data_IF_431192327106
#
_entry.id   IF_431192327106
#
_cell.length_a   1.000
_cell.length_b   1.000
_cell.length_c   1.000
_cell.angle_alpha   90.00
_cell.angle_beta   90.00
_cell.angle_gamma   90.00
#
_symmetry.space_group_name_H-M   'P 1'
#
loop_
_entity.id
_entity.type
_entity.pdbx_description
1 polymer ?
#
# COMPACT_ATOMS: atom_id res chain seq x y z
N UNK A 1 -2.68 22.20 57.06
CA UNK A 1 -2.55 20.98 56.79
C UNK A 1 -3.45 20.52 56.46
N UNK A 2 -4.72 20.59 57.20
CA UNK A 2 -5.84 19.63 56.29
C UNK A 2 -6.26 19.92 55.12
N UNK A 3 -6.46 21.03 54.50
CA UNK A 3 -6.67 21.79 52.96
C UNK A 3 -5.60 21.41 52.07
N UNK A 4 -4.50 21.29 52.66
CA UNK A 4 -3.36 21.13 51.55
C UNK A 4 -3.50 19.45 51.02
N UNK A 5 -3.76 18.77 52.40
CA UNK A 5 -4.13 17.27 52.27
C UNK A 5 -4.82 16.83 50.71
N UNK A 6 -6.49 17.68 51.22
CA UNK A 6 -7.36 17.65 50.58
C UNK A 6 -7.06 17.91 48.74
N UNK A 7 -6.51 19.52 48.82
CA UNK A 7 -5.88 19.53 47.64
C UNK A 7 -5.14 18.46 46.63
N UNK A 8 -4.12 17.51 47.57
CA UNK A 8 -3.07 16.92 46.97
C UNK A 8 -3.93 15.70 47.11
N UNK A 9 -5.07 15.32 47.51
CA UNK A 9 -5.63 14.22 47.12
C UNK A 9 -6.57 14.28 45.65
N UNK A 10 -7.02 16.09 45.90
CA UNK A 10 -8.03 15.60 44.39
C UNK A 10 -7.48 15.89 43.00
N UNK A 11 -5.59 16.47 43.07
CA UNK A 11 -4.71 16.39 42.08
C UNK A 11 -4.65 14.79 41.76
N UNK A 12 -4.42 13.56 42.67
CA UNK A 12 -4.43 12.33 42.77
C UNK A 12 -5.59 12.11 41.76
N UNK A 13 -6.95 12.56 42.19
CA UNK A 13 -7.85 11.64 41.57
C UNK A 13 -8.19 12.44 40.13
N UNK A 14 -7.26 13.38 39.29
CA UNK A 14 -7.65 13.72 38.22
C UNK A 14 -6.13 13.44 37.13
N UNK A 15 -5.30 12.90 37.94
CA UNK A 15 -4.11 12.13 36.69
C UNK A 15 -4.42 10.46 37.18
N UNK A 16 -5.67 10.18 37.30
CA UNK A 16 -5.93 8.34 37.24
C UNK A 16 -7.00 8.41 36.25
N UNK A 17 -6.96 9.63 34.70
CA UNK A 17 -7.11 9.50 33.70
C UNK A 17 -6.52 8.80 32.88
N UNK A 18 -6.16 7.50 33.35
CA UNK A 18 -5.27 6.68 31.91
C UNK A 18 -6.34 6.46 31.03
N UNK A 19 -6.24 7.28 29.72
CA UNK A 19 -7.10 6.60 28.56
C UNK A 19 -6.84 5.06 28.63
N UNK A 20 -7.62 4.36 28.75
CA UNK A 20 -7.70 3.12 28.73
C UNK A 20 -8.44 3.85 27.16
N UNK A 21 -7.08 2.64 26.47
CA UNK A 21 -7.74 2.87 24.69
C UNK A 21 -8.58 1.70 24.50
N UNK A 22 -9.69 3.20 24.45
CA UNK A 22 -11.60 2.32 24.14
C UNK A 22 -11.67 1.66 23.13
N UNK A 23 -10.99 0.44 22.46
CA UNK A 23 -11.20 -0.09 21.43
C UNK A 23 -12.69 -0.14 21.31
N UNK A 24 -13.25 -0.01 20.26
CA UNK A 24 -14.41 -0.04 19.72
C UNK A 24 -14.71 -1.17 19.37
N UNK A 25 -15.35 -2.28 19.45
CA UNK A 25 -15.74 -3.38 18.92
C UNK A 25 -17.13 -3.88 18.27
N UNK A 26 -17.66 -2.62 17.58
CA UNK A 26 -19.14 -3.12 17.02
C UNK A 26 -19.16 -3.68 15.68
N UNK A 27 -18.22 -4.12 15.38
CA UNK A 27 -17.80 -4.81 13.59
C UNK A 27 -16.85 -5.48 13.91
N UNK A 28 -17.07 -6.47 13.03
CA UNK A 28 -15.82 -7.47 12.58
C UNK A 28 -16.23 -7.65 11.03
N UNK A 29 -15.10 -8.84 10.65
CA UNK A 29 -15.11 -9.02 9.19
C UNK A 29 -15.59 -10.94 9.55
N UNK A 30 -16.43 -11.06 8.37
CA UNK A 30 -17.02 -12.44 8.47
C UNK A 30 -17.20 -12.98 6.85
N UNK A 31 -16.63 -14.46 6.95
CA UNK A 31 -16.06 -14.99 5.32
C UNK A 31 -17.58 -15.55 5.57
N UNK A 32 -17.87 -15.07 4.04
CA UNK A 32 -19.45 -15.39 3.17
C UNK A 32 -19.09 -16.59 2.52
N UNK A 33 -19.92 -17.33 1.93
CA UNK A 33 -19.85 -18.14 1.44
C UNK A 33 -19.61 -17.48 -0.34
N UNK A 34 -19.44 -16.72 -0.31
CA UNK A 34 -19.02 -15.95 -1.94
C UNK A 34 -17.71 -16.26 -2.25
N UNK A 35 -17.46 -16.67 -3.25
CA UNK A 35 -15.97 -17.13 -3.62
C UNK A 35 -15.58 -16.28 -5.45
N UNK A 36 -14.95 -15.97 -5.42
CA UNK A 36 -14.65 -15.85 -6.73
C UNK A 36 -13.24 -16.75 -7.89
N UNK A 37 -13.14 -17.05 -8.30
CA UNK A 37 -11.92 -17.69 -9.04
C UNK A 37 -11.79 -17.23 -10.55
N UNK A 38 -10.55 -17.18 -10.56
CA UNK A 38 -10.13 -16.45 -11.89
C UNK A 38 -9.09 -17.46 -12.51
N UNK A 39 -9.42 -17.56 -13.71
CA UNK A 39 -8.15 -18.64 -14.56
C UNK A 39 -7.25 -18.11 -15.17
N UNK A 40 -6.12 -17.99 -14.66
CA UNK A 40 -5.01 -17.83 -14.98
C UNK A 40 -4.23 -17.99 -16.54
N UNK A 41 -3.91 -17.20 -17.22
CA UNK A 41 -3.07 -17.84 -18.36
C UNK A 41 -1.86 -18.43 -18.08
N UNK A 42 -1.13 -19.27 -18.85
CA UNK A 42 0.32 -20.03 -18.81
C UNK A 42 1.41 -19.00 -18.86
N UNK A 43 0.87 -17.86 -19.21
CA UNK A 43 2.29 -16.97 -19.12
C UNK A 43 2.23 -15.91 -18.55
N UNK A 44 0.88 -15.59 -17.25
CA UNK A 44 0.64 -14.53 -16.27
C UNK A 44 0.79 -15.37 -15.49
N UNK A 45 2.26 -14.68 -14.81
CA UNK A 45 2.40 -14.12 -13.30
C UNK A 45 2.16 -13.08 -12.11
N UNK A 46 0.85 -12.93 -11.25
CA UNK A 46 0.74 -12.54 -10.60
C UNK A 46 1.53 -12.77 -9.25
N UNK A 47 1.77 -11.26 -8.29
CA UNK A 47 2.47 -11.16 -7.46
C UNK A 47 1.48 -9.54 -6.56
N UNK A 48 1.74 -9.57 -5.39
CA UNK A 48 0.95 -8.69 -4.24
C UNK A 48 0.91 -6.90 -5.23
N UNK A 49 2.18 -6.84 -5.51
CA UNK A 49 2.38 -5.33 -6.12
C UNK A 49 1.31 -5.35 -7.47
N UNK A 50 1.36 -6.53 -8.38
CA UNK A 50 0.92 -6.33 -9.56
C UNK A 50 -0.63 -6.10 -10.10
N UNK A 51 -1.35 -6.47 -8.98
CA UNK A 51 -2.79 -6.49 -9.20
C UNK A 51 -3.48 -5.54 -8.96
N UNK A 52 -4.66 -4.52 -9.19
CA UNK A 52 -5.45 -3.84 -9.41
C UNK A 52 -7.01 -4.06 -9.59
N UNK A 53 -7.60 -3.69 -8.68
CA UNK A 53 -8.96 -3.82 -8.74
C UNK A 53 -9.26 -2.49 -9.70
N UNK A 54 -10.07 -1.98 -10.86
CA UNK A 54 -10.42 -0.70 -10.85
C UNK A 54 -12.35 -0.50 -11.61
N UNK A 55 -12.71 0.27 -11.86
CA UNK A 55 -14.30 0.29 -12.08
C UNK A 55 -13.59 0.91 -13.41
N UNK A 56 -13.98 0.42 -14.40
CA UNK A 56 -13.58 1.31 -15.48
C UNK A 56 -14.82 2.81 -16.06
N UNK A 57 -14.08 3.49 -16.15
CA UNK A 57 -14.93 5.52 -16.02
C UNK A 57 -16.09 5.45 -17.33
N UNK A 58 -15.76 4.59 -18.26
CA UNK A 58 -16.59 4.60 -19.49
C UNK A 58 -17.57 3.79 -19.57
N UNK A 59 -17.81 2.60 -18.81
CA UNK A 59 -18.56 1.56 -19.38
C UNK A 59 -19.12 1.18 -17.34
N UNK A 60 -18.64 1.64 -16.53
CA UNK A 60 -19.20 1.37 -15.08
C UNK A 60 -18.57 -0.04 -15.13
N UNK A 61 -17.87 -0.96 -15.50
CA UNK A 61 -17.49 -2.25 -15.93
C UNK A 61 -16.40 -2.60 -15.02
N UNK A 62 -16.24 -3.57 -13.49
CA UNK A 62 -15.32 -3.59 -12.92
C UNK A 62 -14.54 -4.91 -13.51
N UNK A 63 -13.05 -4.47 -13.37
CA UNK A 63 -11.86 -5.67 -14.03
C UNK A 63 -10.95 -5.24 -12.69
N UNK A 64 -10.33 -6.90 -13.06
CA UNK A 64 -9.14 -6.77 -12.46
C UNK A 64 -8.11 -7.00 -13.23
N UNK A 65 -7.06 -5.95 -13.13
CA UNK A 65 -5.86 -5.96 -14.07
C UNK A 65 -4.34 -6.26 -13.35
N UNK A 66 -3.62 -7.14 -14.43
CA UNK A 66 -2.38 -7.68 -13.24
C UNK A 66 -1.25 -7.34 -14.29
N UNK A 67 -0.32 -6.69 -13.66
CA UNK A 67 0.98 -6.35 -14.17
C UNK A 67 1.72 -7.69 -14.04
N UNK A 68 2.55 -7.53 -15.59
CA UNK A 68 3.24 -9.24 -15.23
C UNK A 68 4.56 -8.94 -16.12
N UNK A 69 5.44 -8.25 -15.20
CA UNK A 69 7.32 -7.71 -15.89
C UNK A 69 7.64 -8.88 -16.66
N UNK A 70 7.56 -9.84 -16.05
CA UNK A 70 8.46 -11.43 -16.29
C UNK A 70 7.82 -12.10 -17.77
N UNK A 71 7.04 -11.78 -18.55
CA UNK A 71 6.45 -11.86 -19.57
C UNK A 71 7.70 -13.12 -20.63
N UNK A 72 7.34 -14.13 -21.19
CA UNK A 72 8.80 -15.13 -21.50
C UNK A 72 9.02 -14.13 -23.10
N UNK A 73 8.54 -13.15 -23.34
CA UNK A 73 8.46 -12.22 -24.72
C UNK A 73 9.94 -11.30 -24.27
N UNK A 74 9.99 -11.26 -23.01
CA UNK A 74 10.52 -10.00 -22.49
C UNK A 74 10.12 -8.82 -22.29
N UNK A 75 8.57 -8.54 -22.32
CA UNK A 75 7.85 -7.74 -22.66
C UNK A 75 7.01 -7.22 -21.05
N UNK A 76 6.98 -6.02 -21.09
CA UNK A 76 6.05 -6.15 -19.84
C UNK A 76 4.25 -6.23 -20.64
N UNK A 77 3.56 -6.81 -19.55
CA UNK A 77 2.20 -6.82 -20.19
C UNK A 77 1.45 -6.74 -18.90
N UNK A 78 -0.06 -6.10 -19.18
CA UNK A 78 -0.82 -5.70 -18.56
C UNK A 78 -2.17 -6.39 -18.78
N UNK A 79 -2.81 -7.74 -18.31
CA UNK A 79 -3.74 -8.51 -18.21
C UNK A 79 -5.00 -8.04 -17.50
N UNK A 80 -6.36 -7.85 -18.32
CA UNK A 80 -7.52 -7.33 -17.94
C UNK A 80 -8.32 -8.64 -17.90
N UNK A 81 -8.60 -8.94 -16.48
CA UNK A 81 -10.07 -9.98 -16.30
C UNK A 81 -11.42 -9.13 -16.11
N UNK A 82 -12.24 -9.40 -16.42
CA UNK A 82 -13.55 -8.70 -16.34
C UNK A 82 -14.39 -9.66 -15.28
N UNK A 83 -14.41 -9.07 -14.20
CA UNK A 83 -14.58 -9.53 -12.69
C UNK A 83 -16.15 -10.01 -12.72
N UNK A 84 -17.12 -9.86 -13.80
CA UNK A 84 -18.23 -10.42 -13.81
C UNK A 84 -18.74 -12.13 -14.37
N UNK A 85 -17.28 -11.91 -14.69
CA UNK A 85 -17.04 -13.53 -16.17
C UNK A 85 -16.07 -14.28 -15.85
N UNK A 86 -15.40 -13.36 -14.62
CA UNK A 86 -13.89 -14.02 -14.84
C UNK A 86 -12.58 -14.54 -15.65
N UNK A 87 -13.14 -13.86 -16.82
CA UNK A 87 -12.48 -14.07 -17.86
C UNK A 87 -10.97 -12.51 -18.59
N UNK A 88 -10.00 -13.41 -19.13
CA UNK A 88 -9.26 -12.24 -19.61
C UNK A 88 -10.18 -11.45 -21.49
N UNK A 89 -10.09 -10.40 -20.71
CA UNK A 89 -11.12 -9.43 -22.04
C UNK A 89 -9.73 -8.57 -22.93
N UNK A 90 -8.83 -8.34 -22.13
CA UNK A 90 -7.98 -7.39 -22.76
C UNK A 90 -6.15 -7.73 -22.22
N UNK A 91 -5.34 -7.67 -23.37
CA UNK A 91 -4.02 -7.82 -22.84
C UNK A 91 -3.39 -6.34 -23.60
N UNK A 92 -2.53 -5.93 -22.81
CA UNK A 92 -1.76 -4.46 -23.27
C UNK A 92 -0.14 -4.77 -23.15
N UNK A 93 0.80 -5.14 -24.30
CA UNK A 93 2.21 -5.51 -24.25
C UNK A 93 2.44 -4.04 -24.45
N UNK A 94 3.83 -3.85 -23.49
CA UNK A 94 4.46 -2.84 -22.74
C UNK A 94 6.11 -3.17 -23.69
N UNK A 95 6.67 -2.69 -24.21
CA UNK A 95 7.66 -3.22 -25.44
C UNK A 95 8.89 -2.36 -24.44
N UNK A 96 10.64 -3.53 -23.99
CA UNK A 96 11.36 -2.67 -23.49
C UNK A 96 12.01 -1.97 -24.34
N UNK A 97 12.17 -2.25 -25.48
CA UNK A 97 12.65 -1.44 -26.79
C UNK A 97 12.03 -0.85 -27.49
N UNK A 98 12.36 0.65 -27.99
CA UNK A 98 11.41 1.17 -29.13
C UNK A 98 10.92 2.09 -28.31
N UNK A 99 9.76 3.06 -29.58
CA UNK A 99 9.21 4.30 -29.34
C UNK A 99 8.12 4.31 -28.12
N UNK A 100 7.23 2.79 -28.37
CA UNK A 100 6.21 2.93 -27.13
C UNK A 100 7.35 2.07 -25.83
N UNK A 101 8.15 2.07 -25.27
CA UNK A 101 9.15 1.41 -24.62
C UNK A 101 9.06 2.20 -23.46
N UNK A 102 9.03 1.11 -22.52
CA UNK A 102 9.49 1.53 -20.71
C UNK A 102 10.50 0.48 -20.36
N UNK A 103 11.72 0.87 -20.17
CA UNK A 103 12.68 0.52 -19.67
C UNK A 103 12.40 -0.67 -18.50
N UNK A 104 11.83 -0.19 -17.02
CA UNK A 104 11.13 -1.03 -16.27
C UNK A 104 9.98 0.09 -15.41
N UNK A 105 8.94 -1.05 -15.62
CA UNK A 105 7.80 -0.41 -15.37
C UNK A 105 7.51 -0.66 -13.65
N UNK A 106 6.87 0.23 -12.81
CA UNK A 106 7.19 0.37 -10.98
C UNK A 106 5.83 0.59 -11.17
N UNK A 107 4.51 -0.39 -11.63
CA UNK A 107 3.16 -0.52 -11.20
C UNK A 107 2.76 0.13 -12.39
N UNK A 108 1.19 0.01 -12.46
CA UNK A 108 0.50 0.63 -13.22
C UNK A 108 -1.05 1.17 -12.68
N UNK A 109 -1.56 2.68 -13.27
CA UNK A 109 -3.06 2.96 -12.77
C UNK A 109 -3.94 2.92 -13.84
N UNK A 110 -5.45 2.50 -14.18
CA UNK A 110 -5.97 2.42 -15.39
C UNK A 110 -7.35 3.09 -14.73
N UNK A 111 -7.47 4.02 -15.73
CA UNK A 111 -8.83 4.91 -15.23
C UNK A 111 -9.74 3.96 -16.43
N UNK A 112 -9.06 3.56 -17.69
CA UNK A 112 -10.58 2.85 -18.51
C UNK A 112 -9.58 2.11 -19.00
N UNK A 113 -9.72 1.00 -19.93
CA UNK A 113 -9.18 -0.22 -20.66
C UNK A 113 -8.80 -0.02 -22.07
N UNK A 114 -8.46 2.04 -22.01
CA UNK A 114 -8.12 2.68 -22.92
C UNK A 114 -7.51 4.09 -22.36
N UNK A 115 -7.38 3.59 -21.44
CA UNK A 115 -6.54 4.85 -20.79
C UNK A 115 -5.55 4.22 -19.41
N UNK A 116 -4.54 4.22 -19.42
CA UNK A 116 -3.62 3.32 -18.63
C UNK A 116 -2.43 4.27 -18.61
N UNK A 117 -1.68 4.39 -17.35
CA UNK A 117 -0.93 5.26 -16.74
C UNK A 117 0.13 4.12 -16.16
N UNK A 118 1.47 4.40 -16.90
CA UNK A 118 2.77 3.88 -16.58
C UNK A 118 3.91 4.25 -16.23
N UNK A 119 4.72 3.91 -15.08
CA UNK A 119 5.01 4.92 -14.47
C UNK A 119 6.69 4.45 -14.72
N UNK A 120 7.86 5.16 -15.51
CA UNK A 120 9.24 4.61 -15.60
C UNK A 120 10.22 4.05 -14.76
N UNK A 121 10.78 3.52 -13.71
CA UNK A 121 11.32 3.62 -12.69
C UNK A 121 12.92 4.30 -12.79
N UNK A 122 13.19 4.68 -13.82
CA UNK A 122 14.60 4.94 -14.18
C UNK A 122 14.78 6.41 -15.43
N UNK A 123 13.38 6.86 -16.22
CA UNK A 123 13.31 7.94 -16.67
C UNK A 123 12.70 8.76 -15.69
N UNK A 124 12.39 8.86 -14.88
CA UNK A 124 11.21 9.97 -13.93
C UNK A 124 9.90 10.59 -15.11
N UNK A 125 9.62 9.22 -15.54
CA UNK A 125 8.59 9.39 -16.65
C UNK A 125 7.38 8.54 -15.99
N UNK A 126 5.90 9.04 -16.35
CA UNK A 126 4.49 8.28 -16.04
C UNK A 126 4.36 8.55 -17.94
N UNK A 127 4.09 7.26 -18.59
CA UNK A 127 3.78 7.60 -19.92
C UNK A 127 2.22 6.94 -19.51
N UNK A 128 1.29 7.43 -20.53
CA UNK A 128 -0.29 7.25 -20.67
C UNK A 128 -0.13 6.67 -22.05
N UNK A 129 -0.81 5.30 -21.86
CA UNK A 129 -1.35 4.10 -22.90
C UNK A 129 -2.34 4.09 -23.43
N UNK A 130 -2.78 3.69 -24.68
CA UNK A 130 -4.33 3.27 -24.95
C UNK A 130 -4.30 1.54 -24.68
N UNK A 131 -4.99 0.92 -25.24
CA UNK A 131 -5.65 -0.52 -25.52
C UNK A 131 -4.84 -1.58 -26.36
N UNK A 132 -4.25 -0.84 -27.13
CA UNK A 132 -3.14 -1.17 -28.07
C UNK A 132 -1.22 -1.09 -27.80
N UNK A 133 -1.26 -0.51 -26.40
CA UNK A 133 0.12 0.09 -25.87
C UNK A 133 0.67 0.69 -26.62
N UNK A 134 0.08 1.70 -27.13
CA UNK A 134 0.76 2.65 -28.07
C UNK A 134 0.56 4.02 -27.02
N UNK A 135 1.91 4.50 -26.88
CA UNK A 135 2.14 5.64 -26.25
C UNK A 135 0.93 6.64 -26.45
N UNK A 136 -0.06 7.45 -25.62
CA UNK A 136 -0.75 8.78 -26.17
C UNK A 136 -0.18 10.11 -25.86
N UNK A 137 0.27 9.97 -24.44
CA UNK A 137 1.26 11.22 -24.25
C UNK A 137 2.49 10.61 -22.71
N UNK A 138 3.13 11.67 -22.35
CA UNK A 138 4.42 11.54 -21.24
C UNK A 138 4.13 12.88 -20.60
N UNK A 139 4.74 12.56 -19.09
CA UNK A 139 4.79 13.28 -18.12
C UNK A 139 6.19 12.75 -17.23
N UNK A 140 7.22 14.05 -17.68
CA UNK A 140 8.60 14.25 -17.22
C UNK A 140 8.50 14.47 -15.72
N UNK A 141 8.65 14.15 -14.74
CA UNK A 141 8.61 15.16 -13.34
C UNK A 141 9.82 14.39 -12.53
N UNK A 142 10.98 14.78 -13.38
CA UNK A 142 12.40 14.93 -13.26
C UNK A 142 12.67 16.19 -12.23
N UNK A 143 12.07 17.46 -12.84
CA UNK A 143 12.26 18.68 -11.86
C UNK A 143 10.89 19.51 -11.71
N UNK A 144 10.73 20.09 -10.73
CA UNK A 144 9.67 20.50 -10.55
C UNK A 144 9.40 22.13 -11.01
N UNK A 145 8.63 22.95 -10.90
CA UNK A 145 8.54 24.14 -11.39
C UNK A 145 8.93 25.46 -10.53
N UNK A 146 10.02 25.06 -9.44
CA UNK A 146 10.57 25.72 -8.94
C UNK A 146 12.46 25.48 -9.10
N UNK A 147 12.83 24.89 -10.20
CA UNK A 147 13.74 23.84 -10.44
C UNK A 147 14.48 22.86 -9.57
N UNK A 148 13.84 22.28 -8.38
CA UNK A 148 13.80 21.57 -7.75
C UNK A 148 13.83 19.69 -8.60
N UNK A 149 15.26 19.66 -8.24
CA UNK A 149 15.28 18.03 -9.01
C UNK A 149 15.05 17.07 -7.99
N UNK A 150 14.19 16.00 -8.71
CA UNK A 150 13.66 14.51 -7.63
C UNK A 150 14.77 14.19 -7.29
N UNK A 151 15.15 13.88 -6.19
CA UNK A 151 16.30 13.23 -5.63
C UNK A 151 15.52 11.94 -5.15
N UNK A 152 14.91 11.24 -5.83
CA UNK A 152 13.99 9.86 -5.37
C UNK A 152 13.96 9.10 -6.91
N UNK A 153 13.75 7.82 -6.46
CA UNK A 153 13.81 6.79 -7.42
C UNK A 153 12.54 6.94 -8.37
N UNK A 154 11.39 7.01 -8.10
CA UNK A 154 10.11 7.43 -8.70
C UNK A 154 8.75 8.03 -8.37
N UNK A 155 7.54 8.80 -8.91
CA UNK A 155 6.49 8.34 -8.87
C UNK A 155 5.87 6.83 -9.13
N UNK A 156 5.70 6.39 -7.90
CA UNK A 156 5.47 4.69 -8.06
C UNK A 156 3.52 5.14 -8.23
N UNK A 157 3.06 3.55 -9.14
CA UNK A 157 2.57 3.31 -9.35
C UNK A 157 1.60 2.14 -9.14
N UNK A 158 2.21 1.13 -7.99
CA UNK A 158 1.97 0.37 -7.14
C UNK A 158 0.74 -0.04 -6.59
N UNK A 159 0.22 -0.71 -6.50
CA UNK A 159 -1.50 -0.98 -6.10
C UNK A 159 -1.89 -0.15 -4.68
N UNK A 160 -0.93 -0.25 -3.64
CA UNK A 160 -0.50 0.49 -2.16
C UNK A 160 -0.25 1.92 -2.38
N UNK A 161 0.04 2.63 -3.53
CA UNK A 161 0.63 3.66 -4.06
C UNK A 161 -0.26 4.11 -5.15
N UNK A 162 -1.55 4.23 -4.88
CA UNK A 162 -1.90 4.18 -6.84
C UNK A 162 -2.08 5.80 -6.60
N UNK A 163 -2.12 6.04 -8.34
CA UNK A 163 -2.31 7.16 -8.62
C UNK A 163 -3.28 8.14 -8.41
N UNK A 164 -3.45 9.37 -8.14
CA UNK A 164 -4.94 10.02 -8.47
C UNK A 164 -5.09 10.83 -9.68
N UNK A 165 -6.18 10.31 -9.99
CA UNK A 165 -6.20 11.25 -11.51
C UNK A 165 -7.35 12.07 -11.11
N UNK A 166 -7.19 13.25 -11.50
CA UNK A 166 -8.44 14.29 -10.25
C UNK A 166 -8.05 16.07 -10.95
N UNK A 167 -9.41 16.21 -11.37
CA UNK A 167 -9.26 17.60 -12.10
C UNK A 167 -8.30 18.27 -13.37
N UNK A 168 -8.10 17.57 -13.90
CA UNK A 168 -6.82 17.79 -15.17
C UNK A 168 -5.11 17.56 -14.35
N UNK A 169 -5.48 16.84 -13.03
CA UNK A 169 -3.55 16.71 -12.54
C UNK A 169 -3.71 15.01 -12.13
N UNK A 170 -2.42 14.98 -12.22
CA UNK A 170 -1.99 13.36 -11.39
C UNK A 170 -1.41 13.57 -10.59
N UNK A 171 -1.75 13.21 -9.45
CA UNK A 171 -1.18 12.68 -7.90
C UNK A 171 -0.03 11.37 -7.93
N UNK A 172 1.12 11.67 -7.08
CA UNK A 172 2.15 10.45 -8.03
C UNK A 172 2.04 10.88 -6.13
N UNK A 173 2.74 9.46 -5.68
CA UNK A 173 3.15 9.35 -4.46
C UNK A 173 4.69 9.24 -4.76
N UNK A 174 5.50 9.74 -3.19
CA UNK A 174 7.02 9.88 -4.16
C UNK A 174 7.91 8.80 -3.25
N UNK A 175 8.04 7.95 -3.42
CA UNK A 175 8.69 6.70 -2.75
C UNK A 175 10.00 7.02 -2.26
N UNK A 176 10.59 6.65 -1.87
CA UNK A 176 11.91 7.21 -0.96
C UNK A 176 12.40 6.03 -1.07
N UNK A 177 14.12 6.32 -1.97
CA UNK A 177 14.96 4.96 -2.26
C UNK A 177 16.16 4.81 -1.16
N UNK A 178 16.28 3.81 -0.33
CA UNK A 178 17.41 3.63 0.22
C UNK A 178 18.64 4.36 -0.16
N UNK A 179 19.06 3.76 -1.53
CA UNK A 179 19.92 3.74 -2.08
C UNK A 179 20.63 5.56 -2.52
N UNK A 180 19.33 5.98 -2.42
CA UNK A 180 19.37 7.90 -2.75
C UNK A 180 20.17 8.64 -1.38
N UNK A 181 20.54 7.50 -0.05
CA UNK A 181 21.52 8.18 0.94
C UNK A 181 22.42 7.12 0.84
N UNK A 182 23.05 6.80 0.19
CA UNK A 182 24.21 5.69 -0.26
C UNK A 182 25.79 7.25 0.21
N UNK A 183 25.58 8.20 -0.11
CA UNK A 183 26.67 9.27 -0.25
C UNK A 183 26.44 10.19 1.16
N UNK A 184 25.63 9.75 2.01
CA UNK A 184 25.44 10.74 3.40
C UNK A 184 26.65 10.02 4.11
N UNK A 185 27.66 10.85 4.47
CA UNK A 185 28.83 10.85 5.16
C UNK A 185 28.99 9.87 6.33
N UNK A 186 27.23 9.98 7.32
CA UNK A 186 27.61 8.94 8.25
C UNK A 186 26.84 8.06 8.18
N UNK A 187 26.39 7.88 6.63
CA UNK A 187 25.25 6.60 6.50
C UNK A 187 24.01 7.02 7.02
N UNK A 188 23.47 8.07 7.19
CA UNK A 188 22.01 8.46 8.10
C UNK A 188 21.05 8.99 7.01
N UNK A 189 20.10 8.42 7.23
CA UNK A 189 18.88 8.82 6.52
C UNK A 189 18.26 10.48 7.25
N UNK A 190 19.26 11.32 6.29
CA UNK A 190 18.68 12.91 7.04
C UNK A 190 17.46 13.21 6.74
N UNK A 191 17.24 12.82 5.17
CA UNK A 191 16.50 13.96 4.16
C UNK A 191 15.10 13.36 4.37
N UNK A 192 14.49 12.22 5.19
CA UNK A 192 13.20 11.93 5.10
C UNK A 192 12.17 13.12 5.59
N UNK A 193 12.59 13.66 6.53
CA UNK A 193 11.36 14.85 6.96
C UNK A 193 11.83 15.95 6.24
N UNK A 194 12.53 15.69 5.05
CA UNK A 194 13.27 17.23 3.74
C UNK A 194 12.37 16.85 2.83
N UNK A 195 12.07 15.47 2.46
CA UNK A 195 11.53 14.74 1.06
C UNK A 195 9.99 14.99 1.35
N UNK A 196 9.58 15.61 -0.09
CA UNK A 196 8.24 15.55 -0.24
C UNK A 196 7.68 14.62 -0.72
N UNK A 197 6.23 14.02 -0.19
CA UNK A 197 5.27 12.98 0.30
C UNK A 197 5.27 12.82 -1.06
N UNK A 198 4.80 13.64 -2.30
CA UNK A 198 4.16 13.68 -3.11
C UNK A 198 4.53 14.52 -4.38
N UNK A 199 3.95 14.34 -5.52
CA UNK A 199 3.86 15.63 -6.47
C UNK A 199 2.87 15.42 -7.32
N UNK A 200 2.52 16.76 -7.63
CA UNK A 200 1.47 17.07 -8.88
C UNK A 200 1.41 17.38 -10.00
N UNK A 201 1.16 16.77 -10.72
CA UNK A 201 1.12 17.40 -12.55
C UNK A 201 0.25 17.50 -12.80
N UNK A 202 0.16 19.02 -13.81
CA UNK A 202 -0.60 19.43 -14.42
C UNK A 202 -0.61 18.84 -15.88
N UNK A 203 -1.80 17.99 -16.38
CA UNK A 203 -1.68 17.08 -17.59
C UNK A 203 -1.57 17.84 -18.71
N UNK A 204 -2.20 19.05 -18.60
CA UNK A 204 -2.47 20.31 -19.76
C UNK A 204 -1.11 21.00 -20.01
N UNK A 205 -0.73 21.84 -18.67
CA UNK A 205 0.63 22.56 -18.96
C UNK A 205 2.06 21.47 -18.47
N UNK A 206 1.56 20.32 -18.22
CA UNK A 206 3.31 19.57 -17.39
C UNK A 206 3.67 20.09 -16.52
N UNK A 207 3.60 21.19 -16.26
CA UNK A 207 4.10 21.73 -14.88
C UNK A 207 4.14 21.11 -13.90
N UNK A 208 5.39 20.63 -12.82
CA UNK A 208 5.24 19.45 -11.83
C UNK A 208 5.15 20.47 -10.41
N UNK A 209 4.74 20.09 -9.24
CA UNK A 209 4.57 20.73 -8.27
C UNK A 209 5.45 19.50 -7.04
N UNK A 210 6.32 19.97 -6.46
CA UNK A 210 6.24 18.55 -5.30
C UNK A 210 5.36 19.44 -4.04
N UNK A 211 5.28 18.38 -3.03
CA UNK A 211 4.26 18.43 -1.65
C UNK A 211 5.28 19.17 -1.02
N UNK A 212 4.72 20.50 -0.60
CA UNK A 212 5.05 21.39 1.03
C UNK A 212 5.38 19.89 2.00
N UNK A 213 4.50 19.02 2.15
CA UNK A 213 4.33 17.94 3.05
C UNK A 213 5.40 17.01 2.85
N UNK A 214 6.60 16.83 4.16
CA UNK A 214 7.41 15.84 3.94
C UNK A 214 6.90 14.40 4.60
N UNK A 215 7.57 13.48 4.27
CA UNK A 215 7.87 12.22 5.26
C UNK A 215 8.05 13.06 7.15
N UNK A 216 7.28 12.18 7.68
CA UNK A 216 7.48 12.20 9.18
C UNK A 216 8.55 11.86 9.92
N UNK A 217 8.81 12.33 10.80
CA UNK A 217 10.36 12.14 11.60
C UNK A 217 9.73 10.13 12.60
N UNK A 218 9.83 9.21 11.25
CA UNK A 218 9.37 8.24 12.05
C UNK A 218 10.67 7.27 13.54
N UNK A 219 11.56 7.64 13.33
CA UNK A 219 12.37 7.03 14.59
C UNK A 219 13.34 7.84 14.58
N UNK A 220 14.14 7.23 15.38
CA UNK A 220 15.23 7.60 16.48
C UNK A 220 16.28 6.76 15.65
N UNK A 221 17.20 7.89 14.26
CA UNK A 221 17.77 7.40 13.79
C UNK A 221 19.34 6.73 13.88
N UNK A 222 19.49 5.54 13.73
CA UNK A 222 20.82 4.98 14.62
C UNK A 222 21.49 4.13 12.99
N UNK A 223 23.04 5.30 13.45
CA UNK A 223 24.07 4.36 12.67
C UNK A 223 24.21 2.85 12.12
N UNK A 224 24.25 2.52 10.50
CA UNK A 224 24.36 0.84 10.73
C UNK A 224 23.04 0.14 10.57
N UNK A 225 21.92 0.73 10.97
CA UNK A 225 20.37 0.47 10.90
C UNK A 225 19.81 0.89 9.12
N UNK A 226 18.82 0.10 9.05
CA UNK A 226 17.81 0.36 7.85
C UNK A 226 16.70 0.57 8.65
N UNK A 227 15.31 0.60 8.06
CA UNK A 227 14.12 1.34 8.35
C UNK A 227 13.07 0.76 7.47
N UNK A 228 12.24 0.49 7.70
CA UNK A 228 10.78 0.34 7.26
C UNK A 228 10.65 1.59 6.43
N UNK A 229 10.19 1.87 5.26
CA UNK A 229 9.67 3.22 4.64
C UNK A 229 8.55 3.03 4.62
N UNK A 230 8.09 1.70 4.25
CA UNK A 230 6.69 1.53 3.69
C UNK A 230 5.25 2.07 4.34
N UNK A 231 4.84 2.96 3.22
CA UNK A 231 3.79 3.82 3.35
C UNK A 231 2.68 2.68 2.37
N UNK A 232 1.05 2.96 2.73
CA UNK A 232 -0.22 2.66 1.66
C UNK A 232 -0.44 4.23 1.78
N UNK A 233 -0.98 4.23 0.41
CA UNK A 233 -2.12 5.86 0.40
C UNK A 233 -3.28 5.16 -0.27
N UNK A 234 -4.22 6.48 -0.08
CA UNK A 234 -5.35 5.87 -0.61
C UNK A 234 -6.04 7.69 -0.84
N UNK A 235 -6.88 7.65 -1.61
CA UNK A 235 -8.18 8.73 -1.97
C UNK A 235 -9.26 8.70 -1.69
N UNK A 236 -9.47 9.13 -0.71
CA UNK A 236 -11.44 8.55 -0.47
C UNK A 236 -12.69 9.45 -1.67
N UNK A 237 -12.03 10.03 -2.29
CA UNK A 237 -12.94 11.25 -3.23
C UNK A 237 -12.35 13.03 -2.59
N UNK A 238 -12.05 13.15 -1.47
CA UNK A 238 -12.25 14.08 -0.67
C UNK A 238 -10.26 14.35 -0.29
N UNK A 239 -9.78 13.60 0.48
CA UNK A 239 -8.70 13.42 1.02
C UNK A 239 -7.77 12.25 1.01
N UNK A 240 -6.73 12.92 1.11
CA UNK A 240 -5.11 11.51 1.09
C UNK A 240 -4.87 11.34 2.71
N UNK A 241 -5.11 9.47 2.65
CA UNK A 241 -4.62 8.76 3.56
C UNK A 241 -3.75 8.23 3.32
N UNK A 242 -2.92 8.53 4.48
CA UNK A 242 -1.67 7.65 4.05
C UNK A 242 -1.18 6.73 5.69
N UNK A 243 -1.12 5.84 5.72
CA UNK A 243 -0.49 4.54 6.69
C UNK A 243 0.72 4.19 6.33
N UNK A 244 1.55 4.58 7.58
CA UNK A 244 2.83 4.29 7.24
C UNK A 244 3.27 3.23 8.57
N UNK A 245 4.19 2.11 8.08
CA UNK A 245 4.09 0.93 8.77
C UNK A 245 4.45 0.90 9.92
N UNK A 246 5.21 2.26 10.53
CA UNK A 246 5.51 2.00 11.97
C UNK A 246 4.88 3.00 12.80
N UNK A 247 3.48 3.85 12.20
CA UNK A 247 3.05 4.73 12.78
C UNK A 247 1.55 4.47 13.23
N UNK A 248 1.13 4.56 14.50
CA UNK A 248 -0.14 4.20 14.72
C UNK A 248 -1.21 4.73 14.32
N UNK A 249 -0.57 6.28 13.93
CA UNK A 249 -1.37 7.00 13.31
C UNK A 249 -1.54 7.33 12.36
N UNK A 250 -2.73 7.58 11.67
CA UNK A 250 -2.87 8.12 9.96
C UNK A 250 -3.19 9.23 9.59
N UNK A 251 -1.65 9.83 8.34
CA UNK A 251 -1.87 10.48 8.34
C UNK A 251 -2.84 11.29 6.93
N UNK A 252 -3.53 12.49 7.11
CA UNK A 252 -4.56 12.65 6.34
C UNK A 252 -4.50 14.18 5.88
N UNK A 253 -4.57 14.38 4.65
CA UNK A 253 -4.18 15.80 3.94
C UNK A 253 -5.24 15.84 2.85
N UNK A 254 -5.96 17.48 2.81
CA UNK A 254 -6.53 17.80 1.57
C UNK A 254 -5.75 18.18 0.16
N UNK A 255 -4.75 18.75 0.82
CA UNK A 255 -3.88 19.98 -0.01
C UNK A 255 -2.28 19.04 -0.03
N UNK A 256 -1.79 18.01 0.70
CA UNK A 256 -0.50 18.16 0.74
C UNK A 256 0.30 19.24 1.29
N UNK A 257 -0.22 20.13 1.96
CA UNK A 257 0.90 21.42 2.93
C UNK A 257 -0.14 21.17 4.33
N UNK A 258 -1.31 20.76 4.76
CA UNK A 258 -1.35 20.41 6.00
C UNK A 258 -1.91 19.08 6.10
N UNK A 259 -1.55 18.79 7.75
CA UNK A 259 -1.68 17.54 8.25
C UNK A 259 -2.46 17.13 9.32
N UNK A 260 -3.34 16.44 9.02
CA UNK A 260 -4.44 15.55 10.43
C UNK A 260 -3.81 14.66 10.98
N UNK A 261 -3.68 14.07 11.94
CA UNK A 261 -3.43 13.21 12.55
C UNK A 261 -4.45 11.81 13.35
N UNK A 262 -4.68 11.25 12.71
CA UNK A 262 -5.81 10.45 13.28
C UNK A 262 -5.38 8.93 14.19
N UNK A 263 -5.61 8.36 15.19
CA UNK A 263 -5.40 7.72 16.05
C UNK A 263 -5.91 6.48 15.38
N UNK A 264 -5.31 5.09 14.71
CA UNK A 264 -5.84 3.90 14.65
C UNK A 264 -4.87 2.98 14.94
N UNK A 265 -4.27 2.72 15.93
CA UNK A 265 -4.10 1.38 16.78
C UNK A 265 -4.72 0.47 16.70
N UNK A 266 -3.54 -0.96 16.28
CA UNK A 266 -4.34 -2.10 16.36
C UNK A 266 -4.48 -2.44 17.70
N UNK A 267 -5.36 -3.51 18.42
CA UNK A 267 -5.88 -4.19 19.60
C UNK A 267 -4.53 -5.51 19.59
N UNK A 268 -4.01 -6.30 18.41
CA UNK A 268 -3.10 -6.78 18.15
C UNK A 268 -1.69 -6.97 18.11
N UNK A 269 -1.38 -5.75 17.87
CA UNK A 269 0.05 -5.80 17.73
C UNK A 269 0.72 -4.13 18.61
N UNK A 270 1.59 -3.99 18.79
CA UNK A 270 2.50 -3.03 19.38
C UNK A 270 3.59 -2.69 18.47
N UNK A 271 4.06 -1.50 17.40
CA UNK A 271 4.87 -1.41 16.58
C UNK A 271 5.96 -0.88 17.20
N UNK A 272 7.14 -1.21 16.73
CA UNK A 272 8.49 -0.88 17.15
C UNK A 272 9.08 -0.22 16.29
N UNK A 273 9.24 0.85 16.77
CA UNK A 273 10.25 1.84 16.01
C UNK A 273 12.15 1.37 15.20
N UNK A 274 12.60 0.58 16.07
CA UNK A 274 13.82 -0.20 15.55
C UNK A 274 14.03 -0.39 14.09
N UNK A 275 15.51 0.23 13.86
CA UNK A 275 15.34 -0.46 12.41
C UNK A 275 16.12 -1.20 12.47
N UNK A 276 16.68 -2.26 10.98
CA UNK A 276 17.61 -3.23 11.16
C UNK A 276 18.86 -3.41 10.93
N UNK A 277 19.13 -4.01 11.37
CA UNK A 277 21.12 -4.29 11.12
C UNK A 277 21.69 -4.33 9.08
N UNK A 278 21.98 -3.37 8.72
CA UNK A 278 22.94 -3.26 7.82
C UNK A 278 23.79 -4.26 7.44
N UNK A 279 24.21 -5.04 8.15
CA UNK A 279 25.54 -5.92 7.81
C UNK A 279 24.57 -7.02 7.56
N UNK A 280 23.43 -7.55 7.87
CA UNK A 280 22.68 -8.58 7.74
C UNK A 280 22.65 -9.18 6.18
N UNK A 281 22.73 -10.40 5.63
CA UNK A 281 22.44 -10.99 4.41
C UNK A 281 20.96 -10.37 4.31
N UNK A 282 20.65 -10.62 3.15
CA UNK A 282 19.28 -10.87 2.89
C UNK A 282 17.87 -11.64 3.20
N UNK A 283 18.78 -12.97 3.13
CA UNK A 283 17.59 -13.67 4.23
C UNK A 283 17.40 -13.65 5.75
N UNK A 284 18.64 -13.11 6.18
CA UNK A 284 18.83 -13.01 7.99
C UNK A 284 17.70 -10.84 7.87
N UNK A 285 17.71 -10.14 6.94
CA UNK A 285 17.22 -9.17 7.07
C UNK A 285 15.76 -9.22 6.62
N UNK A 286 15.36 -10.34 5.98
CA UNK A 286 13.56 -10.70 5.69
C UNK A 286 13.66 -11.53 7.35
N UNK A 287 14.16 -12.09 7.64
CA UNK A 287 13.89 -13.14 9.18
C UNK A 287 13.77 -11.93 10.23
N UNK A 288 14.69 -10.75 10.13
CA UNK A 288 14.46 -9.30 11.07
C UNK A 288 13.05 -8.76 10.80
N UNK A 289 13.20 -8.19 9.55
CA UNK A 289 11.92 -7.64 9.33
C UNK A 289 10.58 -8.15 9.62
N UNK A 290 10.66 -9.70 9.15
CA UNK A 290 8.96 -10.03 10.18
C UNK A 290 9.33 -10.60 11.62
N UNK A 291 9.83 -10.27 12.34
CA UNK A 291 10.13 -10.46 13.78
C UNK A 291 9.34 -9.19 14.17
N UNK A 292 8.98 -8.36 13.38
CA UNK A 292 8.31 -7.03 13.96
C UNK A 292 7.33 -6.80 13.09
N UNK A 293 6.52 -6.20 14.23
CA UNK A 293 4.65 -5.63 13.71
C UNK A 293 5.04 -4.83 12.97
N UNK A 294 4.21 -4.53 11.56
CA UNK A 294 3.93 -3.49 10.86
C UNK A 294 2.35 -3.28 10.40
N UNK A 295 2.24 -2.20 9.93
CA UNK A 295 1.16 -1.38 9.30
C UNK A 295 1.31 -1.80 8.05
N UNK A 296 0.42 -2.54 7.58
CA UNK A 296 0.70 -2.55 5.72
C UNK A 296 -0.39 -2.01 4.91
N UNK A 297 -0.92 -1.94 4.21
CA UNK A 297 -2.19 -1.67 3.86
C UNK A 297 -3.32 -1.03 4.25
N UNK A 298 -3.66 0.33 3.24
CA UNK A 298 -4.54 0.64 3.95
C UNK A 298 -5.52 1.15 2.55
N UNK A 299 -7.23 0.54 2.77
CA UNK A 299 -8.04 0.45 1.52
C UNK A 299 -9.54 1.28 1.84
N UNK A 300 -9.81 1.93 0.28
CA UNK A 300 -11.28 2.95 1.11
C UNK A 300 -12.60 2.06 0.31
N UNK A 301 -13.41 1.51 0.99
CA UNK A 301 -14.73 0.87 1.13
C UNK A 301 -15.89 1.91 0.37
N UNK A 302 -15.91 2.49 -0.95
CA UNK A 302 -16.52 3.49 -1.28
C UNK A 302 -17.71 3.01 -1.07
N UNK A 303 -18.24 1.77 -1.17
CA UNK A 303 -20.13 1.45 -1.00
C UNK A 303 -20.17 1.18 0.74
N UNK A 304 -19.36 1.28 1.54
CA UNK A 304 -19.70 1.32 3.27
C UNK A 304 -19.40 2.75 3.94
N UNK A 305 -18.53 3.50 2.83
CA UNK A 305 -18.20 4.87 3.71
C UNK A 305 -17.14 4.22 4.46
N UNK A 306 -16.60 2.68 4.60
CA UNK A 306 -15.30 2.44 5.38
C UNK A 306 -13.85 2.19 5.36
N UNK A 307 -12.96 2.56 5.91
CA UNK A 307 -11.91 1.95 5.74
C UNK A 307 -11.17 0.58 5.91
N UNK A 308 -10.02 -0.34 5.57
CA UNK A 308 -9.53 -1.46 5.86
C UNK A 308 -8.34 -1.20 6.52
N UNK A 309 -7.53 -1.05 7.12
CA UNK A 309 -6.14 -1.56 7.75
C UNK A 309 -5.57 -2.24 7.91
N UNK A 310 -5.12 -2.71 7.18
CA UNK A 310 -3.95 -4.56 7.83
C UNK A 310 -2.76 -4.02 8.24
N UNK A 311 -2.75 -5.31 9.11
CA UNK A 311 -1.61 -4.92 10.36
C UNK A 311 -0.95 -6.53 10.20
N UNK A 312 0.27 -6.18 10.29
CA UNK A 312 0.84 -7.43 9.95
C UNK A 312 1.44 -7.60 11.00
N UNK A 313 1.36 -9.01 11.99
CA UNK A 313 1.72 -9.55 13.15
C UNK A 313 3.58 -9.72 13.31
N UNK A 314 3.99 -9.49 14.27
CA UNK A 314 5.50 -10.09 14.26
C UNK A 314 5.45 -11.99 13.98
N UNK A 315 6.22 -12.41 12.95
CA UNK A 315 6.92 -13.87 12.75
C UNK A 315 7.84 -14.45 13.75
N UNK A 316 8.09 -15.00 15.22
CA UNK A 316 9.13 -14.89 15.51
C UNK A 316 9.55 -16.39 15.48
N UNK A 317 8.96 -17.32 14.33
CA UNK A 317 9.41 -18.39 14.45
C UNK A 317 9.81 -18.25 12.34
N UNK A 318 10.12 -17.69 11.70
CA UNK A 318 10.80 -17.47 10.63
C UNK A 318 11.96 -17.65 10.95
N UNK A 319 12.72 -18.64 9.97
CA UNK A 319 14.10 -18.91 10.20
C UNK A 319 14.78 -18.46 8.86
N UNK A 320 16.07 -18.16 8.66
CA UNK A 320 17.15 -18.29 7.49
C UNK A 320 16.97 -19.41 6.67
N UNK A 321 16.90 -20.45 7.15
CA UNK A 321 16.99 -21.92 6.57
C UNK A 321 15.60 -22.15 5.62
N UNK A 322 14.49 -21.48 6.25
CA UNK A 322 13.66 -21.29 5.59
C UNK A 322 12.91 -20.65 4.54
N UNK A 323 13.69 -19.09 4.33
CA UNK A 323 14.02 -18.04 3.31
C UNK A 323 15.02 -18.85 2.37
N UNK A 324 16.11 -19.90 2.98
CA UNK A 324 16.66 -20.01 1.82
C UNK A 324 16.09 -20.80 0.67
N UNK A 325 15.68 -22.09 1.44
CA UNK A 325 15.19 -23.19 0.97
C UNK A 325 13.59 -23.03 0.13
N UNK A 326 12.85 -21.63 0.59
CA UNK A 326 11.26 -21.91 0.13
C UNK A 326 11.34 -20.80 -0.40
N UNK A 327 12.07 -19.57 -0.70
CA UNK A 327 12.20 -18.57 -1.46
C UNK A 327 11.56 -17.51 -0.46
N UNK A 328 11.68 -15.95 -0.89
CA UNK A 328 10.77 -14.94 -0.35
C UNK A 328 9.01 -15.81 -0.76
N UNK A 329 8.87 -15.76 0.41
CA UNK A 329 7.39 -16.19 0.90
C UNK A 329 6.70 -14.85 1.68
N UNK A 330 5.75 -14.35 0.99
CA UNK A 330 5.17 -13.00 1.93
C UNK A 330 4.19 -13.66 2.45
N UNK A 331 3.49 -13.62 3.61
CA UNK A 331 2.18 -13.84 4.42
C UNK A 331 2.62 -15.29 5.08
N UNK A 332 3.50 -14.97 5.75
CA UNK A 332 4.22 -15.90 6.95
C UNK A 332 3.43 -15.64 8.17
N UNK A 333 2.93 -14.62 8.52
CA UNK A 333 2.62 -14.07 9.95
C UNK A 333 1.08 -13.94 9.81
N UNK A 334 0.78 -14.27 11.20
CA UNK A 334 -0.75 -13.75 12.04
C UNK A 334 -1.04 -11.94 11.25
N UNK A 335 -2.43 -11.61 10.87
CA UNK A 335 -2.26 -10.41 10.09
C UNK A 335 -3.88 -10.18 11.24
N UNK A 336 -3.99 -8.77 11.23
CA UNK A 336 -5.49 -8.45 11.62
C UNK A 336 -5.90 -7.27 10.21
N UNK A 337 -6.97 -7.07 10.35
CA UNK A 337 -8.34 -5.88 9.57
C UNK A 337 -8.59 -5.35 10.06
N UNK A 338 -8.02 -3.89 10.69
CA UNK A 338 -8.86 -2.97 11.22
C UNK A 338 -9.84 -2.49 10.17
N UNK A 339 -11.54 -2.15 10.85
CA UNK A 339 -12.60 -1.63 10.70
C UNK A 339 -12.21 0.20 10.39
N UNK A 340 -12.18 1.12 9.90
CA UNK A 340 -12.23 2.13 10.48
C UNK A 340 -13.83 2.99 9.76
N UNK A 341 -14.64 3.82 10.54
CA UNK A 341 -15.63 4.31 9.94
C UNK A 341 -15.02 6.15 9.14
N UNK A 342 -16.14 6.76 8.68
CA UNK A 342 -15.96 8.29 7.59
C UNK A 342 -15.36 9.09 8.40
N UNK A 343 -15.33 8.99 10.05
CA UNK A 343 -14.30 10.01 10.97
C UNK A 343 -13.18 9.30 11.25
N UNK A 344 -12.93 8.22 10.49
CA UNK A 344 -11.33 7.33 10.91
C UNK A 344 -11.19 6.92 12.36
N UNK A 345 -12.42 6.55 12.95
CA UNK A 345 -12.17 6.31 14.16
C UNK A 345 -12.09 4.63 13.94
N UNK A 346 -11.57 3.81 14.75
CA UNK A 346 -11.93 2.17 14.59
C UNK A 346 -12.76 1.91 15.37
N UNK A 347 -13.92 1.01 15.03
CA UNK A 347 -14.84 0.16 15.07
C UNK A 347 -15.13 -1.22 15.07
N UNK A 348 -14.17 -1.65 14.85
CA UNK A 348 -13.83 -3.43 14.78
C UNK A 348 -12.30 -3.49 14.27
N UNK A 349 -11.89 -4.70 14.78
CA UNK A 349 -10.46 -5.42 14.31
C UNK A 349 -10.71 -7.12 13.96
N UNK A 350 -10.36 -7.18 12.81
CA UNK A 350 -10.75 -9.01 13.13
C UNK A 350 -9.40 -9.47 12.86
N UNK A 351 -8.93 -10.68 13.30
CA UNK A 351 -7.81 -11.49 13.64
C UNK A 351 -7.76 -12.50 12.45
N UNK A 352 -6.51 -13.00 11.77
CA UNK A 352 -6.39 -13.76 10.96
C UNK A 352 -5.04 -15.06 10.80
N UNK A 353 -4.94 -15.59 11.09
CA UNK A 353 -3.96 -16.90 11.18
C UNK A 353 -3.15 -17.12 9.85
N UNK A 354 -2.40 -17.30 10.10
CA UNK A 354 -1.05 -17.62 9.00
C UNK A 354 -1.33 -18.47 7.84
N UNK A 355 -1.30 -18.48 6.94
CA UNK A 355 -1.01 -19.60 6.12
C UNK A 355 -3.07 -19.44 5.41
N UNK A 356 -3.69 -18.80 5.70
CA UNK A 356 -5.35 -19.17 5.13
C UNK A 356 -5.19 -17.93 4.30
N UNK A 357 -4.99 -16.83 4.18
CA UNK A 357 -4.96 -15.78 2.91
C UNK A 357 -3.49 -15.19 2.69
N UNK A 358 -3.37 -14.60 1.80
CA UNK A 358 -2.44 -13.81 1.22
C UNK A 358 -3.17 -12.18 1.61
N UNK A 359 -2.57 -11.34 2.35
CA UNK A 359 -2.91 -10.22 3.04
C UNK A 359 -2.70 -9.30 1.85
N UNK A 360 -1.74 -9.62 0.73
CA UNK A 360 -1.33 -8.42 -0.45
C UNK A 360 -2.50 -8.68 -1.47
N UNK A 361 -3.13 -9.62 -1.41
CA UNK A 361 -3.95 -9.94 -2.48
C UNK A 361 -5.29 -9.48 -2.18
N UNK A 362 -5.79 -8.69 -2.33
CA UNK A 362 -7.29 -8.56 -1.90
C UNK A 362 -8.07 -6.92 -3.09
N UNK A 363 -9.27 -6.85 -2.96
CA UNK A 363 -9.97 -5.71 -3.93
C UNK A 363 -11.47 -5.96 -2.79
N UNK A 364 -11.81 -4.31 -3.29
CA UNK A 364 -13.30 -3.85 -2.69
C UNK A 364 -14.00 -3.48 -3.50
N UNK A 365 -15.15 -4.06 -3.65
CA UNK A 365 -16.21 -3.79 -4.54
C UNK A 365 -17.87 -3.76 -3.83
N UNK A 366 -18.96 -3.46 -4.68
CA UNK A 366 -19.65 -3.75 -4.11
C UNK A 366 -20.71 -4.91 -2.70
N UNK A 367 -19.91 -6.56 -2.95
CA UNK A 367 -20.10 -7.45 -2.23
C UNK A 367 -19.32 -7.37 -1.00
N UNK A 368 -18.25 -6.57 -1.00
CA UNK A 368 -16.99 -6.90 0.11
C UNK A 368 -15.74 -6.44 0.24
N UNK A 369 -15.36 -6.61 0.80
CA UNK A 369 -13.25 -7.19 0.89
C UNK A 369 -13.11 -8.22 0.45
N UNK A 370 -12.50 -8.40 -0.74
CA UNK A 370 -12.15 -9.72 -1.17
C UNK A 370 -11.01 -10.03 -1.00
N UNK A 371 -10.29 -10.99 -0.56
CA UNK A 371 -9.53 -11.87 -0.16
C UNK A 371 -9.00 -12.68 -0.66
N UNK A 372 -7.16 -12.47 -0.50
CA UNK A 372 -6.93 -13.44 -1.58
C UNK A 372 -6.54 -14.78 -0.71
N UNK A 373 -7.24 -16.45 -1.56
CA UNK A 373 -7.31 -17.33 -0.52
C UNK A 373 -5.79 -18.30 -1.54
N UNK A 374 -5.52 -17.68 -2.12
CA UNK A 374 -3.51 -17.88 -2.88
C UNK A 374 -2.14 -18.11 -1.80
N UNK A 375 -2.28 -18.32 -0.87
CA UNK A 375 -1.01 -18.53 0.12
C UNK A 375 -0.08 -19.92 -0.20
N UNK A 376 1.16 -19.20 -0.12
CA UNK A 376 1.90 -21.04 -0.33
C UNK A 376 1.68 -22.03 0.54
N UNK A 377 1.47 -21.54 1.60
CA UNK A 377 1.11 -22.91 2.53
C UNK A 377 -0.26 -23.64 2.51
N UNK A 378 -0.90 -23.27 1.74
CA UNK A 378 -2.28 -24.15 1.71
C UNK A 378 -2.49 -25.26 0.49
N UNK A 379 -2.49 -26.55 0.76
CA UNK A 379 -2.46 -27.46 -0.07
C UNK A 379 -3.15 -27.50 -1.19
N UNK A 380 -4.16 -26.74 -1.31
CA UNK A 380 -4.98 -26.65 -2.23
C UNK A 380 -4.65 -25.14 -3.26
N UNK A 381 -3.29 -24.30 -3.19
CA UNK A 381 -2.81 -23.63 -3.76
C UNK A 381 -2.29 -23.79 -5.32
N UNK A 382 -2.55 -23.28 -6.29
CA UNK A 382 -1.87 -22.99 -7.06
C UNK A 382 -2.03 -21.77 -7.85
N UNK A 383 -1.18 -21.78 -8.91
CA UNK A 383 -0.94 -20.60 -9.61
C UNK A 383 -1.65 -20.65 -11.41
N UNK A 384 -2.24 -21.56 -11.40
CA UNK A 384 -3.52 -21.59 -13.08
C UNK A 384 -4.89 -20.68 -12.16
N UNK A 385 -5.19 -20.21 -11.06
CA UNK A 385 -6.27 -19.88 -10.33
C UNK A 385 -5.63 -18.97 -9.52
N UNK A 386 -6.26 -17.52 -9.64
CA UNK A 386 -6.25 -16.56 -8.31
C UNK A 386 -7.64 -16.74 -8.25
N UNK A 387 -7.82 -16.99 -6.51
CA UNK A 387 -8.48 -17.63 -5.61
C UNK A 387 -9.29 -16.60 -4.64
N UNK A 388 -10.58 -16.58 -4.69
CA UNK A 388 -11.12 -15.10 -3.69
C UNK A 388 -11.94 -15.57 -2.87
N UNK A 389 -12.08 -14.86 -1.29
CA UNK A 389 -12.86 -15.36 -0.34
C UNK A 389 -13.66 -13.42 -0.36
N UNK A 390 -14.82 -13.71 -0.33
CA UNK A 390 -15.57 -12.41 -0.02
C UNK A 390 -15.82 -12.00 1.91
N UNK A 391 -15.08 -11.26 1.81
CA UNK A 391 -15.53 -11.02 3.86
C UNK A 391 -16.71 -9.90 3.94
N UNK A 392 -17.64 -10.17 4.71
CA UNK A 392 -18.95 -9.45 4.64
C UNK A 392 -18.31 -8.31 6.36
N UNK A 393 -18.79 -6.92 6.25
CA UNK A 393 -18.49 -6.31 8.01
C UNK A 393 -20.29 -6.69 8.30
N UNK A 394 -19.98 -7.25 9.52
CA UNK A 394 -21.13 -7.54 10.03
C UNK A 394 -21.16 -7.11 11.85
N UNK A 395 -22.19 -6.77 12.34
CA UNK A 395 -22.27 -6.25 13.53
C UNK A 395 -21.64 -7.10 14.33
N UNK A 396 -20.96 -6.76 15.52
CA UNK A 396 -20.62 -7.80 16.45
C UNK A 396 -22.71 -7.97 17.33
N UNK A 397 -22.91 -9.16 17.75
CA UNK A 397 -23.63 -8.97 18.87
C UNK A 397 -23.17 -9.18 20.10
N UNK A 398 -24.05 -8.46 20.81
CA UNK A 398 -23.54 -8.18 22.32
C UNK A 398 -23.72 -9.02 23.25
#
# INVERSE_FOLDING_TARGET
MRRIIQMLLLVLVVSACINEKKYSDSFCLHESEQRMEIPMADDVYYYSHTMRHFEDSLSGIEYLAIEDARSKQGNTQIVFYRLDSCKEVQRVLIPKQGPNSISQTCGFYANSLNEIYVSDMFQNKIYKYNSRGEVLDSYDYSVDINGKNLRIISLQTLFDEPLVIKDGCIYGFQAISYDSFKDSPDGLNYEFNESPIAATIDTATKAVEFSELCYPDLYEKKKGYSYNESVSRIYDGRRFIYSFCLMDELYVTEDHKTVKLYPANSRYMDVEKEGVPRMLTIAEGIVESNSKAIYDNIVYDKYRQLYYRFCRMKNMKLTVEQILTQGFIYSLSDFSIMILNSDLEVVGETKFEAGVYAPKLFFVNKDGLWLSENNYQREDMTDDVLKFRCLKVVENEE
#
